data_IF_376874648341
#
_entry.id   IF_376874648341
#
_cell.length_a   1.000
_cell.length_b   1.000
_cell.length_c   1.000
_cell.angle_alpha   90.00
_cell.angle_beta   90.00
_cell.angle_gamma   90.00
#
_symmetry.space_group_name_H-M   'P 1'
#
loop_
_entity.id
_entity.type
_entity.pdbx_description
1 polymer ?
#
# COMPACT_ATOMS: atom_id res chain seq x y z
N UNK A 1 -5.53 -30.87 18.51
CA UNK A 1 -5.37 -29.83 17.42
C UNK A 1 -6.40 -28.82 17.61
N UNK A 2 -5.58 -27.82 18.13
CA UNK A 2 -6.03 -26.53 18.63
C UNK A 2 -6.25 -25.89 17.38
N UNK A 3 -7.77 -25.33 17.69
CA UNK A 3 -8.03 -24.36 16.89
C UNK A 3 -7.62 -23.24 17.09
N UNK A 4 -6.79 -22.96 15.88
CA UNK A 4 -6.11 -21.38 15.75
C UNK A 4 -7.14 -20.17 16.40
N UNK A 5 -7.29 -19.82 17.54
CA UNK A 5 -8.21 -18.40 18.07
C UNK A 5 -6.83 -17.76 17.91
N UNK A 6 -6.70 -17.44 15.95
CA UNK A 6 -6.03 -16.20 15.37
C UNK A 6 -7.31 -15.21 15.47
N UNK A 7 -7.95 -14.66 16.59
CA UNK A 7 -8.16 -12.90 16.32
C UNK A 7 -7.12 -12.38 15.09
N UNK A 8 -6.81 -12.69 14.18
CA UNK A 8 -6.32 -12.05 12.78
C UNK A 8 -6.49 -10.69 13.06
N UNK A 9 -5.98 -9.60 13.88
CA UNK A 9 -6.35 -8.29 13.49
C UNK A 9 -6.66 -8.05 12.04
N UNK A 10 -7.09 -6.98 11.92
CA UNK A 10 -7.57 -6.42 10.04
C UNK A 10 -5.78 -5.64 10.28
N UNK A 11 -5.32 -5.77 8.95
CA UNK A 11 -4.23 -5.44 8.37
C UNK A 11 -4.71 -4.24 7.71
N UNK A 12 -3.67 -3.25 7.19
CA UNK A 12 -3.58 -1.47 6.35
C UNK A 12 -1.97 -1.88 5.82
N UNK A 13 -2.35 -1.85 4.23
CA UNK A 13 -1.18 -1.23 4.03
C UNK A 13 -1.16 0.11 3.10
N UNK A 14 -0.59 0.68 3.40
CA UNK A 14 -0.11 2.02 3.50
C UNK A 14 0.75 2.14 2.24
N UNK A 15 0.58 2.92 1.12
CA UNK A 15 1.43 3.60 0.63
C UNK A 15 1.94 4.87 1.47
N UNK A 16 3.46 5.18 1.11
CA UNK A 16 3.92 6.55 1.49
C UNK A 16 4.85 7.18 0.80
N UNK A 17 4.73 6.68 -0.28
CA UNK A 17 5.97 7.06 -1.19
C UNK A 17 6.64 6.40 -1.81
N UNK A 18 7.28 7.19 -3.14
CA UNK A 18 8.24 6.22 -4.05
C UNK A 18 9.76 7.02 -4.42
N UNK A 19 10.58 6.24 -4.70
CA UNK A 19 11.87 7.13 -4.64
C UNK A 19 12.48 7.46 -5.74
N UNK A 20 11.16 7.45 -6.82
CA UNK A 20 11.27 8.54 -7.82
C UNK A 20 10.34 9.43 -7.94
N UNK A 21 9.62 9.54 -6.42
CA UNK A 21 8.79 10.89 -6.82
C UNK A 21 8.60 12.17 -7.54
N UNK A 22 10.23 12.12 -6.41
CA UNK A 22 10.22 13.79 -7.41
C UNK A 22 10.90 13.76 -8.46
N UNK A 23 11.78 12.83 -8.95
CA UNK A 23 12.54 13.06 -10.21
C UNK A 23 12.13 12.52 -11.74
N UNK A 24 11.05 11.53 -11.69
CA UNK A 24 10.26 11.11 -12.08
C UNK A 24 8.56 10.99 -12.04
N UNK A 25 7.94 11.94 -11.98
CA UNK A 25 6.43 11.96 -11.43
C UNK A 25 5.63 11.06 -12.32
N UNK A 26 5.73 11.37 -13.69
CA UNK A 26 4.82 10.65 -14.95
C UNK A 26 4.93 9.04 -14.83
N UNK A 27 6.40 8.52 -14.53
CA UNK A 27 6.58 6.81 -14.59
C UNK A 27 6.32 6.75 -13.17
N UNK A 28 6.27 7.44 -11.99
CA UNK A 28 5.71 6.91 -10.97
C UNK A 28 4.01 6.71 -11.08
N UNK A 29 3.47 7.68 -11.49
CA UNK A 29 1.68 7.78 -12.12
C UNK A 29 1.78 6.48 -12.53
N UNK A 30 2.42 6.25 -13.56
CA UNK A 30 2.12 4.88 -14.54
C UNK A 30 2.34 3.61 -13.68
N UNK A 31 3.29 3.37 -13.03
CA UNK A 31 3.41 1.87 -12.26
C UNK A 31 2.30 2.23 -11.11
N UNK A 32 2.07 3.34 -10.64
CA UNK A 32 0.94 3.32 -9.82
C UNK A 32 -0.76 2.76 -10.07
N UNK A 33 -0.82 3.27 -11.37
CA UNK A 33 -1.69 2.28 -12.68
C UNK A 33 -2.21 1.00 -12.82
N UNK A 34 -0.61 0.02 -12.29
CA UNK A 34 -0.67 -0.82 -12.48
C UNK A 34 -1.69 -1.76 -11.26
N UNK A 35 -1.02 -0.96 -10.38
CA UNK A 35 -2.01 -1.55 -8.84
C UNK A 35 -2.98 -0.98 -8.23
N UNK A 36 -3.72 -0.05 -8.43
CA UNK A 36 -4.36 1.11 -7.85
C UNK A 36 -5.28 1.13 -9.30
N UNK A 37 -5.21 1.14 -10.40
CA UNK A 37 -6.12 1.35 -11.37
C UNK A 37 -7.38 2.35 -10.96
N UNK A 38 -8.40 3.04 -10.76
CA UNK A 38 -9.20 3.99 -10.07
C UNK A 38 -8.42 4.66 -9.26
N UNK A 39 -7.82 4.10 -8.07
CA UNK A 39 -7.65 5.00 -7.44
C UNK A 39 -6.17 5.68 -7.45
N UNK A 40 -5.73 5.47 -8.73
CA UNK A 40 -4.18 5.83 -9.09
C UNK A 40 -3.70 7.15 -8.51
N UNK A 41 -5.38 8.00 -9.43
CA UNK A 41 -5.18 9.81 -9.01
C UNK A 41 -5.00 10.25 -8.00
N UNK A 42 -5.76 9.62 -7.45
CA UNK A 42 -6.07 9.79 -5.48
C UNK A 42 -4.68 9.50 -4.47
N UNK A 43 -4.23 8.05 -5.00
CA UNK A 43 -2.62 7.84 -4.22
C UNK A 43 -1.99 8.87 -5.03
N UNK A 44 -1.73 9.05 -6.33
CA UNK A 44 -0.76 10.17 -6.73
C UNK A 44 -0.59 11.53 -6.10
N UNK A 45 -2.12 11.93 -5.82
CA UNK A 45 -2.12 13.12 -5.19
C UNK A 45 -1.84 13.47 -3.74
N UNK A 46 -2.57 12.25 -3.25
CA UNK A 46 -1.72 11.89 -1.67
C UNK A 46 -0.54 11.61 -1.20
N UNK A 47 0.14 11.39 -2.02
CA UNK A 47 1.77 10.68 -2.34
C UNK A 47 2.70 12.08 -2.53
N UNK A 48 1.87 12.99 -3.58
CA UNK A 48 2.66 14.74 -3.78
C UNK A 48 2.73 15.39 -3.22
N UNK A 49 1.51 15.54 -2.08
CA UNK A 49 1.15 15.88 -0.93
C UNK A 49 1.83 15.85 0.48
N UNK A 50 2.92 14.00 0.41
CA UNK A 50 3.48 14.28 1.17
C UNK A 50 2.89 13.60 2.62
N UNK A 51 1.24 12.74 1.89
CA UNK A 51 0.45 11.90 2.66
C UNK A 51 0.29 10.86 2.57
N UNK A 52 0.18 9.28 3.51
CA UNK A 52 -0.08 8.12 3.30
C UNK A 52 -1.62 7.98 2.74
N UNK A 53 -1.74 7.13 1.48
CA UNK A 53 -2.56 6.34 0.91
C UNK A 53 -2.94 5.05 1.50
N UNK A 54 -4.32 4.50 2.14
CA UNK A 54 -4.69 3.38 2.54
C UNK A 54 -4.43 2.58 1.42
N UNK A 55 -4.00 1.50 0.82
CA UNK A 55 -3.81 0.84 -0.80
C UNK A 55 -5.13 -0.55 -0.66
N UNK A 56 -4.83 -0.99 0.66
CA UNK A 56 -6.25 -2.57 0.92
C UNK A 56 -6.12 -2.51 2.50
N UNK A 57 -7.21 -2.92 3.07
CA UNK A 57 -7.24 -3.71 4.27
C UNK A 57 -7.45 -5.23 4.02
N UNK A 58 -6.91 -6.01 4.91
CA UNK A 58 -7.31 -7.57 4.44
C UNK A 58 -6.37 -8.09 5.86
N UNK A 59 -6.77 -9.65 5.04
CA UNK A 59 -5.79 -10.48 5.52
C UNK A 59 -4.35 -10.33 5.54
N UNK A 60 -3.21 -10.56 6.85
CA UNK A 60 -1.77 -10.51 6.56
C UNK A 60 -0.99 -10.61 5.46
N UNK A 61 -1.50 -12.17 5.05
CA UNK A 61 -0.73 -13.11 3.84
C UNK A 61 -0.94 -12.19 2.77
N UNK A 62 -2.22 -11.77 2.64
CA UNK A 62 -2.85 -11.46 1.14
C UNK A 62 -2.05 -9.79 1.25
N UNK A 63 -1.87 -8.92 2.01
CA UNK A 63 -1.35 -7.64 2.27
C UNK A 63 0.19 -7.69 1.66
N UNK A 64 1.01 -8.88 2.50
CA UNK A 64 2.46 -9.36 2.02
C UNK A 64 3.03 -9.39 0.68
N UNK A 65 1.89 -10.47 0.16
CA UNK A 65 2.19 -10.51 -1.76
C UNK A 65 2.33 -9.11 -2.28
N UNK A 66 0.79 -7.92 -2.41
CA UNK A 66 0.89 -7.13 -2.62
C UNK A 66 2.61 -6.02 -2.45
N UNK A 67 2.24 -5.75 -0.42
CA UNK A 67 4.02 -5.40 -0.44
C UNK A 67 4.76 -5.38 -1.36
N UNK A 68 5.21 -6.53 -1.14
CA UNK A 68 6.55 -7.22 -2.36
C UNK A 68 6.00 -6.50 -3.52
N UNK A 69 5.42 -7.09 -3.91
CA UNK A 69 4.91 -6.39 -6.08
C UNK A 69 5.36 -5.39 -5.79
N UNK A 70 4.60 -4.20 -5.04
CA UNK A 70 4.70 -2.55 -4.75
C UNK A 70 6.06 -2.24 -4.51
N UNK A 71 6.93 -2.86 -3.39
CA UNK A 71 7.99 -2.81 -3.45
C UNK A 71 9.24 -2.62 -4.25
N UNK A 72 9.13 -4.11 -5.01
CA UNK A 72 9.74 -4.37 -6.62
C UNK A 72 9.84 -3.06 -7.50
N UNK A 73 8.58 -2.46 -7.51
CA UNK A 73 8.64 -1.19 -8.23
C UNK A 73 9.15 -0.16 -7.78
N UNK A 74 9.53 0.02 -6.26
CA UNK A 74 10.30 1.06 -5.52
C UNK A 74 9.13 2.16 -4.76
N UNK A 75 7.95 1.69 -4.65
CA UNK A 75 7.20 2.12 -3.74
C UNK A 75 7.43 1.51 -2.26
N UNK A 76 7.54 2.55 -1.65
CA UNK A 76 7.33 2.46 -0.53
C UNK A 76 6.36 2.46 0.85
N UNK A 77 5.74 1.34 1.36
CA UNK A 77 4.93 0.84 1.73
C UNK A 77 5.27 0.54 3.67
N UNK A 78 4.02 0.99 3.95
CA UNK A 78 3.95 0.64 5.58
C UNK A 78 2.84 -0.86 5.65
N UNK A 79 2.81 -1.83 6.13
CA UNK A 79 1.79 -2.84 6.61
C UNK A 79 1.72 -2.84 7.87
N UNK A 80 0.07 -2.26 9.15
CA UNK A 80 -0.03 -2.04 9.88
C UNK A 80 -1.13 -2.47 10.71
N UNK A 81 -1.22 -3.40 12.22
CA UNK A 81 -2.43 -3.39 12.22
C UNK A 81 -3.49 -2.62 12.04
N UNK A 82 -4.81 -2.89 11.96
CA UNK A 82 -5.92 -1.87 12.11
C UNK A 82 -6.16 -1.65 13.01
N UNK A 83 -6.15 -0.41 13.80
CA UNK A 83 -6.87 -0.11 14.76
C UNK A 83 -7.96 -0.68 15.14
N UNK A 84 -8.04 -1.12 15.82
CA UNK A 84 -9.76 -1.18 16.36
C UNK A 84 -10.50 -0.18 16.97
N UNK A 85 -11.17 0.85 15.86
CA UNK A 85 -11.87 2.35 17.00
C UNK A 85 -12.79 1.49 17.94
#
# INVERSE_FOLDING_TARGET
MDTHDESVGEFVLELVSHYRLLDKPVRTFEALRIFLHREADEAYAELRAGRAFVVRRGDRQELEQLLSAMQAQGFVLRLRVADRD
#
